data_IF_637033701145
#
_entry.id   IF_637033701145
#
_cell.length_a   1.000
_cell.length_b   1.000
_cell.length_c   1.000
_cell.angle_alpha   90.00
_cell.angle_beta   90.00
_cell.angle_gamma   90.00
#
_symmetry.space_group_name_H-M   'P 1'
#
loop_
_entity.id
_entity.type
_entity.pdbx_description
1 polymer ?
#
# COMPACT_ATOMS: atom_id res chain seq x y z
N UNK A 1 -17.72 6.81 -0.90
CA UNK A 1 -18.54 5.62 -1.29
C UNK A 1 -17.11 4.36 -1.19
N UNK A 2 -17.56 3.21 -1.00
CA UNK A 2 -16.28 2.08 -0.56
C UNK A 2 -16.54 1.06 -1.93
N UNK A 3 -15.65 0.80 -2.08
CA UNK A 3 -15.65 -0.08 -3.10
C UNK A 3 -16.58 -1.66 -2.29
N UNK A 4 -17.03 -1.34 -0.71
CA UNK A 4 -17.44 -2.48 0.16
C UNK A 4 -18.92 -2.46 -0.18
N UNK A 5 -19.71 -1.38 -1.23
CA UNK A 5 -20.62 -1.26 -1.04
C UNK A 5 -21.17 -1.69 -2.39
N UNK A 6 -22.53 -2.60 -2.98
CA UNK A 6 -22.49 -3.67 -3.49
C UNK A 6 -23.04 -2.77 -4.68
N UNK A 7 -23.99 -2.00 -4.79
CA UNK A 7 -24.92 -1.21 -5.40
C UNK A 7 -23.77 -0.24 -6.33
N UNK A 8 -22.54 0.50 -5.25
CA UNK A 8 -21.56 1.07 -6.10
C UNK A 8 -20.77 0.19 -6.97
N UNK A 9 -20.26 -1.22 -6.85
CA UNK A 9 -19.50 -1.94 -7.08
C UNK A 9 -19.81 -2.19 -8.54
N UNK A 10 -21.18 -2.64 -8.58
CA UNK A 10 -22.04 -2.94 -9.67
C UNK A 10 -22.31 -1.65 -10.68
N UNK A 11 -22.32 -0.42 -10.05
CA UNK A 11 -22.45 0.70 -11.13
C UNK A 11 -20.79 0.99 -11.79
N UNK A 12 -19.80 0.55 -10.66
CA UNK A 12 -18.68 0.77 -11.37
C UNK A 12 -18.20 -0.58 -12.55
N UNK A 13 -18.71 -1.55 -12.55
CA UNK A 13 -18.85 -2.65 -13.72
C UNK A 13 -19.14 -2.27 -14.62
N UNK A 14 -20.59 -1.52 -14.80
CA UNK A 14 -21.25 -1.56 -16.20
C UNK A 14 -20.61 -0.22 -16.61
N UNK A 15 -19.55 0.62 -15.75
CA UNK A 15 -19.00 1.52 -16.59
C UNK A 15 -17.54 1.09 -17.00
N UNK A 16 -17.20 -0.02 -16.78
CA UNK A 16 -15.33 -0.49 -17.08
C UNK A 16 -15.61 -1.68 -16.73
N UNK A 17 -16.55 -2.15 -17.60
CA UNK A 17 -16.69 -4.16 -17.83
C UNK A 17 -15.21 -4.56 -17.17
N UNK A 18 -14.77 -4.24 -18.62
CA UNK A 18 -13.54 -4.79 -19.16
C UNK A 18 -12.01 -4.69 -18.12
N UNK A 19 -12.03 -3.35 -17.79
CA UNK A 19 -11.17 -3.28 -16.42
C UNK A 19 -11.36 -3.87 -15.22
N UNK A 20 -12.40 -4.01 -14.72
CA UNK A 20 -13.28 -5.03 -13.99
C UNK A 20 -12.78 -6.06 -13.61
N UNK A 21 -12.97 -6.78 -14.88
CA UNK A 21 -12.68 -8.19 -15.24
C UNK A 21 -11.60 -8.66 -15.38
N UNK A 22 -10.57 -7.88 -16.14
CA UNK A 22 -8.91 -7.44 -15.98
C UNK A 22 -8.64 -7.44 -14.71
N UNK A 23 -9.23 -6.65 -13.56
CA UNK A 23 -8.59 -6.64 -12.28
C UNK A 23 -8.98 -7.92 -11.77
N UNK A 24 -10.11 -8.37 -11.80
CA UNK A 24 -10.49 -9.73 -11.14
C UNK A 24 -9.71 -10.55 -11.78
N UNK A 25 -9.38 -10.40 -12.80
CA UNK A 25 -8.56 -11.99 -13.24
C UNK A 25 -6.98 -11.90 -12.71
N UNK A 26 -6.59 -10.79 -12.79
CA UNK A 26 -4.96 -10.25 -11.63
C UNK A 26 -5.00 -10.14 -10.28
N UNK A 27 -6.38 -10.07 -9.49
CA UNK A 27 -6.29 -10.02 -7.99
C UNK A 27 -5.94 -11.45 -7.07
N UNK A 28 -6.29 -12.80 -7.60
CA UNK A 28 -6.04 -13.77 -6.80
C UNK A 28 -4.53 -14.25 -7.13
N UNK A 29 -4.49 -13.76 -8.32
CA UNK A 29 -2.51 -14.21 -8.65
C UNK A 29 -1.59 -13.41 -7.27
N UNK A 30 -0.73 -14.49 -6.71
CA UNK A 30 0.96 -14.42 -6.20
C UNK A 30 1.85 -14.06 -6.58
N UNK A 31 2.81 -13.67 -6.26
CA UNK A 31 4.09 -13.57 -6.75
C UNK A 31 4.57 -14.92 -6.65
N UNK A 32 5.15 -15.37 -5.30
CA UNK A 32 5.12 -16.81 -5.39
C UNK A 32 4.62 -17.98 -6.17
N UNK A 33 3.54 -18.17 -7.11
CA UNK A 33 3.08 -18.70 -8.38
C UNK A 33 3.54 -18.71 -9.28
N UNK A 34 3.54 -17.11 -9.57
CA UNK A 34 4.03 -16.67 -10.92
C UNK A 34 5.66 -16.93 -10.88
N UNK A 35 6.00 -16.67 -10.13
CA UNK A 35 7.63 -16.91 -10.16
C UNK A 35 7.97 -18.46 -9.78
N UNK A 36 7.18 -19.68 -9.45
CA UNK A 36 7.88 -20.69 -9.97
C UNK A 36 7.01 -21.46 -11.13
N UNK A 37 6.55 -20.55 -11.97
CA UNK A 37 5.86 -21.02 -13.37
C UNK A 37 7.10 -20.65 -14.37
N UNK A 38 7.76 -19.58 -14.07
CA UNK A 38 8.88 -19.57 -15.20
C UNK A 38 10.41 -19.49 -14.28
N UNK A 39 10.42 -19.80 -12.99
CA UNK A 39 11.43 -19.92 -12.51
C UNK A 39 11.63 -21.21 -12.03
N UNK A 40 12.75 -21.92 -12.17
CA UNK A 40 13.33 -23.42 -11.63
C UNK A 40 14.44 -23.41 -10.19
N UNK A 41 14.99 -22.02 -10.69
CA UNK A 41 16.43 -22.07 -9.77
C UNK A 41 16.41 -21.70 -8.26
N UNK A 42 16.05 -22.71 -7.57
CA UNK A 42 16.07 -22.75 -6.10
C UNK A 42 16.38 -22.13 -5.32
N UNK A 43 17.41 -21.30 -5.80
CA UNK A 43 18.16 -19.67 -4.60
C UNK A 43 17.32 -18.69 -5.56
N UNK A 44 17.57 -18.76 -6.39
CA UNK A 44 16.24 -17.34 -7.31
C UNK A 44 15.08 -17.49 -6.37
N UNK A 45 13.95 -18.50 -6.38
CA UNK A 45 13.07 -18.60 -5.97
C UNK A 45 12.90 -18.26 -4.09
N UNK A 46 14.00 -18.42 -3.63
CA UNK A 46 14.45 -18.50 -2.14
C UNK A 46 14.69 -16.53 -1.71
N UNK A 47 15.33 -16.07 -2.87
CA UNK A 47 15.68 -14.40 -2.96
C UNK A 47 14.00 -14.03 -3.40
N UNK A 48 13.43 -14.57 -4.46
CA UNK A 48 11.93 -14.01 -4.59
C UNK A 48 11.16 -13.79 -3.20
N UNK A 49 11.60 -15.24 -2.32
CA UNK A 49 10.50 -15.26 -1.45
C UNK A 49 10.98 -14.20 -0.08
N UNK A 50 12.31 -14.17 0.07
CA UNK A 50 12.94 -13.39 0.58
C UNK A 50 12.58 -11.78 1.07
N UNK A 51 12.61 -11.66 -0.70
CA UNK A 51 12.38 -10.19 -1.05
C UNK A 51 10.81 -9.84 -0.82
N UNK A 52 9.98 -10.65 -0.85
CA UNK A 52 8.50 -10.44 -0.42
C UNK A 52 8.21 -10.36 0.89
N UNK A 53 9.21 -11.06 1.67
CA UNK A 53 8.79 -10.93 2.96
C UNK A 53 9.28 -9.44 3.46
N UNK A 54 10.54 -9.28 3.26
CA UNK A 54 11.26 -7.98 3.31
C UNK A 54 10.30 -6.35 3.19
N UNK A 55 9.64 -6.91 2.04
CA UNK A 55 8.82 -6.01 1.61
C UNK A 55 6.92 -5.32 2.12
N UNK A 56 6.66 -6.43 2.15
CA UNK A 56 5.12 -7.03 2.52
C UNK A 56 4.78 -7.72 3.84
N UNK A 57 5.88 -8.35 4.80
CA UNK A 57 6.07 -8.91 5.92
C UNK A 57 5.23 -10.24 5.64
N UNK A 58 4.94 -10.53 4.62
CA UNK A 58 4.53 -12.31 4.20
C UNK A 58 5.49 -12.97 2.91
N UNK A 59 4.99 -14.30 3.01
CA UNK A 59 5.99 -15.03 1.77
C UNK A 59 5.31 -14.36 0.33
N UNK A 60 5.92 -15.00 -0.67
CA UNK A 60 5.34 -14.70 -1.99
C UNK A 60 4.04 -15.35 -2.11
N UNK A 61 3.80 -16.38 -1.73
CA UNK A 61 2.77 -17.14 -1.97
C UNK A 61 1.05 -16.38 -1.11
N UNK A 62 1.84 -15.17 -0.42
CA UNK A 62 0.89 -13.98 0.06
C UNK A 62 0.49 -13.47 -0.60
N UNK A 63 1.65 -13.09 -0.95
CA UNK A 63 1.71 -11.65 -1.67
C UNK A 63 0.81 -11.24 -2.96
N UNK A 64 0.52 -10.31 -2.98
CA UNK A 64 -0.55 -10.10 -4.44
C UNK A 64 0.87 -10.13 -5.43
N UNK A 65 0.49 -10.65 -7.09
CA UNK A 65 1.33 -10.48 -8.03
C UNK A 65 1.20 -8.76 -7.98
N UNK A 66 0.35 -8.32 -8.36
CA UNK A 66 0.40 -6.43 -8.56
C UNK A 66 1.03 -5.75 -7.77
N UNK A 67 0.91 -5.92 -6.33
CA UNK A 67 1.46 -5.24 -5.01
C UNK A 67 3.24 -5.46 -5.49
N UNK A 68 3.70 -6.62 -5.46
CA UNK A 68 5.06 -7.15 -5.98
C UNK A 68 5.60 -6.65 -7.06
N UNK A 69 5.02 -6.55 -7.97
CA UNK A 69 5.33 -6.05 -9.25
C UNK A 69 5.71 -4.71 -9.13
N UNK A 70 5.05 -3.59 -8.55
CA UNK A 70 4.71 -2.23 -8.18
C UNK A 70 6.29 -1.96 -7.67
N UNK A 71 6.20 -2.91 -6.49
CA UNK A 71 7.01 -2.12 -5.41
C UNK A 71 9.05 -2.93 -6.05
N UNK A 72 8.88 -4.11 -6.79
CA UNK A 72 10.08 -4.32 -6.76
C UNK A 72 10.21 -3.63 -8.79
N UNK A 73 10.00 -3.27 -9.06
CA UNK A 73 10.04 -2.20 -10.68
C UNK A 73 10.48 -1.11 -9.81
N UNK A 74 9.70 -0.51 -8.58
CA UNK A 74 9.99 0.99 -7.99
C UNK A 74 11.25 1.30 -7.25
N UNK A 75 11.81 -0.08 -6.48
CA UNK A 75 12.99 -0.36 -6.00
C UNK A 75 14.01 -0.61 -7.56
N UNK A 76 13.57 -1.21 -8.31
CA UNK A 76 14.96 -1.58 -9.16
C UNK A 76 14.57 -0.09 -10.32
N UNK A 77 14.37 0.81 -10.54
CA UNK A 77 14.52 1.56 -11.14
C UNK A 77 14.86 2.96 -10.55
N UNK A 78 14.01 3.05 -8.94
CA UNK A 78 13.82 4.32 -8.60
C UNK A 78 15.14 4.10 -6.99
N UNK A 79 15.65 2.89 -6.94
CA UNK A 79 16.63 2.28 -5.75
C UNK A 79 16.39 2.78 -4.72
N UNK A 80 17.00 2.97 -3.55
CA UNK A 80 16.73 2.98 -1.85
C UNK A 80 17.49 4.03 -1.66
N UNK A 81 16.88 5.16 -1.35
CA UNK A 81 17.00 6.43 -1.28
C UNK A 81 17.02 6.38 0.49
N UNK A 82 17.90 7.22 1.45
CA UNK A 82 18.14 6.99 3.23
C UNK A 82 18.03 8.88 3.03
N UNK A 83 17.48 8.73 3.67
CA UNK A 83 16.85 10.93 4.62
C UNK A 83 18.47 11.08 5.43
N UNK A 84 19.30 12.23 5.02
CA UNK A 84 20.11 12.37 6.04
C UNK A 84 19.44 12.83 7.40
N UNK A 85 19.96 12.77 8.11
CA UNK A 85 19.99 12.42 9.43
C UNK A 85 18.91 11.79 10.27
N UNK A 86 18.57 10.63 9.14
CA UNK A 86 17.60 9.72 9.65
C UNK A 86 15.79 9.43 9.27
N UNK A 87 15.29 8.44 9.34
CA UNK A 87 13.47 8.63 9.05
C UNK A 87 12.87 9.80 9.93
N UNK A 88 13.86 9.92 10.98
CA UNK A 88 13.39 10.85 12.10
C UNK A 88 12.91 12.59 11.11
N UNK A 89 14.28 12.67 10.22
CA UNK A 89 14.18 14.18 9.73
C UNK A 89 13.00 14.27 8.53
N UNK A 90 12.42 13.17 8.29
CA UNK A 90 10.90 13.38 7.31
C UNK A 90 9.76 13.88 8.29
N UNK A 91 9.61 13.23 9.67
CA UNK A 91 8.60 13.60 10.70
C UNK A 91 8.94 15.07 10.76
N UNK A 92 10.04 15.31 11.03
CA UNK A 92 10.66 16.63 11.88
C UNK A 92 9.94 17.59 10.27
N UNK A 93 10.48 17.31 9.61
CA UNK A 93 10.42 18.57 8.28
C UNK A 93 8.72 18.74 7.93
N UNK A 94 7.65 17.66 7.96
CA UNK A 94 6.40 17.56 8.13
C UNK A 94 5.82 18.46 9.36
N UNK A 95 6.10 17.88 10.14
CA UNK A 95 6.05 18.80 11.82
C UNK A 95 6.00 20.24 11.60
N UNK A 96 7.55 20.71 11.46
CA UNK A 96 7.26 22.28 10.75
C UNK A 96 7.17 22.88 10.41
N UNK A 97 6.84 22.02 8.82
CA UNK A 97 6.34 22.94 7.62
C UNK A 97 4.61 22.91 8.10
N UNK A 98 3.96 22.15 8.80
CA UNK A 98 2.21 22.40 9.10
C UNK A 98 2.69 23.34 10.42
N UNK A 99 3.53 23.65 11.39
CA UNK A 99 3.60 24.48 11.81
C UNK A 99 3.75 25.89 11.46
N UNK A 100 4.64 26.40 10.41
CA UNK A 100 4.91 27.34 9.44
C UNK A 100 3.61 27.49 8.63
N UNK A 101 2.56 26.92 8.31
CA UNK A 101 1.83 26.72 7.60
C UNK A 101 0.41 27.76 8.63
N UNK A 102 0.88 27.65 9.89
CA UNK A 102 -0.21 28.21 11.29
C UNK A 102 -0.51 26.80 11.72
N UNK A 103 -0.85 25.75 11.77
CA UNK A 103 -1.10 24.44 12.47
C UNK A 103 -0.42 24.36 14.02
N UNK A 104 -1.55 23.67 14.56
CA UNK A 104 -0.55 23.58 16.28
C UNK A 104 -0.72 21.72 15.79
N UNK A 105 0.53 21.24 16.46
CA UNK A 105 0.57 19.79 16.50
C UNK A 105 0.37 19.52 18.36
N UNK A 106 -0.08 18.76 18.63
CA UNK A 106 -0.30 18.30 20.47
C UNK A 106 -0.18 16.97 20.30
N UNK A 107 1.27 16.86 21.39
CA UNK A 107 1.96 15.39 21.50
C UNK A 107 0.97 14.82 23.12
N UNK A 108 1.20 13.93 22.69
CA UNK A 108 0.32 12.99 24.26
C UNK A 108 -0.91 13.46 24.08
N UNK A 109 -2.07 13.81 23.10
CA UNK A 109 -3.03 14.04 22.71
C UNK A 109 -3.74 12.59 22.06
N UNK A 110 -3.92 11.21 23.17
CA UNK A 110 -4.55 10.41 22.94
C UNK A 110 -6.21 11.20 22.68
N UNK A 111 -6.71 10.72 21.58
CA UNK A 111 -7.99 10.66 21.00
C UNK A 111 -8.88 9.95 21.66
N UNK A 112 -10.07 9.84 22.61
CA UNK A 112 -10.89 8.97 23.20
C UNK A 112 -12.12 8.64 22.01
N UNK A 113 -12.49 9.57 21.49
CA UNK A 113 -13.86 10.01 20.99
C UNK A 113 -13.91 10.95 19.96
N UNK A 114 -14.80 10.43 19.13
CA UNK A 114 -15.10 11.52 17.61
C UNK A 114 -16.74 11.97 18.10
N UNK A 115 -16.52 13.57 18.45
CA UNK A 115 -17.53 13.95 18.44
C UNK A 115 -18.42 14.13 17.07
N UNK A 116 -19.58 13.47 17.11
CA UNK A 116 -20.35 14.08 15.90
C UNK A 116 -21.50 14.79 16.08
N UNK A 117 -21.91 15.39 14.89
CA UNK A 117 -23.72 16.48 15.09
C UNK A 117 -23.92 15.87 13.37
N UNK A 118 -25.61 15.67 13.52
CA UNK A 118 -25.79 15.13 12.03
C UNK A 118 -25.02 14.23 11.48
N UNK A 119 -24.72 13.43 11.51
CA UNK A 119 -23.69 12.52 10.82
C UNK A 119 -22.39 13.51 10.11
N UNK A 120 -21.95 14.28 10.54
CA UNK A 120 -20.53 15.14 10.26
C UNK A 120 -19.54 15.19 11.84
N UNK A 121 -18.33 14.73 11.78
CA UNK A 121 -17.46 15.16 12.53
C UNK A 121 -17.28 16.23 13.12
N UNK A 122 -17.29 16.95 14.06
CA UNK A 122 -17.33 18.60 15.27
C UNK A 122 -16.54 18.65 15.91
N UNK A 123 -15.44 17.75 16.07
CA UNK A 123 -14.18 17.90 17.25
C UNK A 123 -13.41 17.98 16.42
#
# INVERSE_FOLDING_TARGET
KSLEEPIYLFGQFFKKPLECLTLAYYLPQNAGDIARRFIKDPELLSFIDAECFIVSTVNALQTPMINASMVLCDRHFGGINYPVGGVGGIAKSLAKGLVDQGSEILYKANVTNIIMDRGKAVG
#
